data_IF_883218127187
#
_entry.id   IF_883218127187
#
_cell.length_a   1.000
_cell.length_b   1.000
_cell.length_c   1.000
_cell.angle_alpha   90.00
_cell.angle_beta   90.00
_cell.angle_gamma   90.00
#
_symmetry.space_group_name_H-M   'P 1'
#
loop_
_entity.id
_entity.type
_entity.pdbx_description
1 polymer ?
#
# COMPACT_ATOMS: atom_id res chain seq x y z
N UNK A 1 -19.74 -10.72 -0.51
CA UNK A 1 -18.87 -9.74 -1.39
C UNK A 1 -17.53 -9.48 -0.92
N UNK A 2 -16.63 -10.23 -2.51
CA UNK A 2 -15.08 -10.59 -1.69
C UNK A 2 -14.17 -9.01 -1.35
N UNK A 3 -14.34 -8.83 -0.68
CA UNK A 3 -13.16 -7.17 -0.20
C UNK A 3 -11.85 -7.45 -0.43
N UNK A 4 -11.42 -7.10 -1.76
CA UNK A 4 -10.05 -7.82 -2.44
C UNK A 4 -9.35 -6.66 -1.81
N UNK A 5 -8.76 -6.58 -0.89
CA UNK A 5 -7.99 -5.12 -0.16
C UNK A 5 -6.57 -4.96 -1.18
N UNK A 6 -6.98 -3.92 -2.06
CA UNK A 6 -5.98 -3.59 -3.15
C UNK A 6 -4.57 -3.81 -2.89
N UNK A 7 -3.62 -4.36 -3.27
CA UNK A 7 -2.68 -4.69 -3.15
C UNK A 7 -1.93 -3.44 -3.58
N UNK A 8 -0.67 -2.34 -2.34
CA UNK A 8 -0.34 -1.47 -3.08
C UNK A 8 1.09 -1.79 -2.95
N UNK A 9 1.32 -1.17 -4.61
CA UNK A 9 2.82 -0.95 -5.19
C UNK A 9 3.85 -0.06 -3.85
N UNK A 10 5.02 -0.74 -4.02
CA UNK A 10 6.10 0.09 -3.47
C UNK A 10 6.29 1.33 -3.50
N UNK A 11 6.07 1.99 -5.26
CA UNK A 11 6.53 3.11 -5.87
C UNK A 11 5.30 3.88 -5.05
N UNK A 12 3.67 3.36 -4.60
CA UNK A 12 2.83 4.28 -3.95
C UNK A 12 3.32 4.26 -2.76
N UNK A 13 3.62 3.48 -2.04
CA UNK A 13 4.34 3.55 -0.81
C UNK A 13 5.24 4.57 -0.48
N UNK A 14 5.73 4.63 -1.62
CA UNK A 14 6.82 6.11 -1.53
C UNK A 14 6.32 7.21 -1.89
N UNK A 15 5.45 7.37 -2.53
CA UNK A 15 4.75 8.73 -3.00
C UNK A 15 4.38 9.07 -1.56
N UNK A 16 3.45 8.15 -0.98
CA UNK A 16 2.48 8.51 -0.11
C UNK A 16 3.55 8.71 1.12
N UNK A 17 4.92 7.95 1.18
CA UNK A 17 5.95 8.51 2.14
C UNK A 17 6.25 9.83 2.22
N UNK A 18 6.86 10.31 1.05
CA UNK A 18 7.23 11.45 0.63
C UNK A 18 6.22 12.46 1.07
N UNK A 19 4.61 12.43 1.23
CA UNK A 19 3.62 13.63 1.36
C UNK A 19 3.81 13.63 2.70
N UNK A 20 3.95 12.91 3.91
CA UNK A 20 4.61 12.92 5.22
C UNK A 20 5.87 13.35 5.86
N UNK A 21 6.84 13.60 5.23
CA UNK A 21 8.15 13.58 5.61
C UNK A 21 8.89 12.67 5.51
N UNK A 22 8.76 11.45 5.33
CA UNK A 22 8.47 10.09 5.82
C UNK A 22 10.04 9.83 4.93
N UNK A 23 11.12 8.76 6.02
CA UNK A 23 12.37 8.79 5.30
C UNK A 23 11.56 7.25 4.54
N UNK A 24 12.81 7.07 3.36
CA UNK A 24 12.39 6.08 1.98
C UNK A 24 11.06 6.71 0.82
N UNK A 25 10.71 8.04 1.66
CA UNK A 25 10.00 8.91 0.30
C UNK A 25 10.08 9.04 -1.08
N UNK A 26 9.85 8.89 -2.34
CA UNK A 26 10.14 9.52 -3.62
C UNK A 26 9.15 10.23 -3.78
N UNK A 27 9.70 11.52 -4.33
CA UNK A 27 8.84 13.01 -5.00
C UNK A 27 7.97 12.15 -5.88
N UNK A 28 6.91 12.37 -6.61
CA UNK A 28 5.90 11.59 -7.85
C UNK A 28 6.04 12.51 -8.37
N UNK A 29 5.28 12.49 -9.77
CA UNK A 29 5.17 13.46 -10.42
C UNK A 29 3.70 14.45 -10.12
N UNK A 30 3.66 15.46 -11.11
CA UNK A 30 2.81 16.60 -10.66
C UNK A 30 1.55 15.96 -10.48
N UNK A 31 1.15 14.97 -11.46
CA UNK A 31 -0.69 14.64 -11.28
C UNK A 31 -0.59 14.08 -10.34
N UNK A 32 0.03 13.05 -9.87
CA UNK A 32 -0.13 12.38 -8.43
C UNK A 32 0.34 13.22 -6.89
N UNK A 33 0.86 13.86 -7.31
CA UNK A 33 0.65 14.99 -6.03
C UNK A 33 -1.06 15.57 -5.96
N UNK A 34 -0.96 16.16 -6.85
CA UNK A 34 -2.67 16.68 -7.35
C UNK A 34 -3.71 16.06 -6.52
N UNK A 35 -3.42 14.63 -7.50
CA UNK A 35 -4.32 13.21 -6.89
C UNK A 35 -4.35 12.99 -5.46
N UNK A 36 -3.18 12.73 -4.96
CA UNK A 36 -3.01 12.48 -3.28
C UNK A 36 -3.80 13.64 -2.42
N UNK A 37 -3.48 15.17 -2.74
CA UNK A 37 -4.05 16.41 -2.11
C UNK A 37 -5.98 16.13 -2.12
N UNK A 38 -6.45 15.56 -4.03
CA UNK A 38 -7.97 15.70 -3.87
C UNK A 38 -8.50 14.67 -3.45
N UNK A 39 -7.94 13.27 -3.04
CA UNK A 39 -7.82 12.32 -2.43
C UNK A 39 -8.51 12.89 -0.85
N UNK A 40 -7.39 13.35 -0.07
CA UNK A 40 -7.16 13.90 1.26
C UNK A 40 -8.53 14.92 1.44
N UNK A 41 -8.54 15.83 0.65
CA UNK A 41 -9.51 16.53 0.51
C UNK A 41 -11.16 16.52 0.34
N UNK A 42 -11.26 15.65 -0.62
CA UNK A 42 -12.41 14.78 -1.39
C UNK A 42 -13.24 14.63 0.65
N UNK A 43 -14.84 15.03 -0.41
CA UNK A 43 -15.97 14.29 0.48
C UNK A 43 -16.07 12.70 0.39
N UNK A 44 -17.35 12.23 1.36
CA UNK A 44 -17.19 11.07 1.67
C UNK A 44 -17.59 10.27 -0.09
N UNK A 45 -18.83 11.23 -0.90
CA UNK A 45 -18.97 10.34 -1.77
C UNK A 45 -17.82 10.93 -3.05
N UNK A 46 -17.05 11.69 -3.01
CA UNK A 46 -15.82 12.09 -3.93
C UNK A 46 -15.16 11.35 -4.03
N UNK A 47 -14.47 10.65 -2.47
CA UNK A 47 -13.89 9.62 -2.21
C UNK A 47 -13.98 8.39 -1.89
N UNK A 48 -15.33 7.75 -2.39
CA UNK A 48 -15.42 6.73 -2.92
C UNK A 48 -15.36 6.35 -3.85
N UNK A 49 -15.62 7.48 -5.27
CA UNK A 49 -15.69 7.18 -6.54
C UNK A 49 -13.67 7.46 -6.80
N UNK A 50 -13.24 8.04 -5.95
CA UNK A 50 -11.53 8.02 -6.28
C UNK A 50 -10.78 6.72 -5.45
N UNK A 51 -11.75 6.27 -4.62
CA UNK A 51 -11.42 4.83 -3.91
C UNK A 51 -11.69 4.00 -5.20
N UNK A 52 -12.67 4.17 -5.82
CA UNK A 52 -12.67 3.11 -6.65
C UNK A 52 -12.09 3.00 -8.54
N UNK A 53 -11.30 4.65 -8.64
CA UNK A 53 -10.95 4.80 -9.72
C UNK A 53 -8.84 4.77 -9.31
N UNK A 54 -8.83 4.98 -8.18
CA UNK A 54 -7.30 4.70 -7.41
C UNK A 54 -7.21 3.83 -6.27
N UNK A 55 -7.82 3.00 -6.22
CA UNK A 55 -7.41 1.87 -5.36
C UNK A 55 -6.71 2.01 -4.69
N UNK A 56 -5.00 1.78 -4.89
CA UNK A 56 -3.74 1.29 -4.49
C UNK A 56 -3.62 2.73 -3.56
N UNK A 57 -3.66 3.87 -4.36
CA UNK A 57 -2.98 5.39 -3.86
C UNK A 57 -4.02 5.97 -2.60
N UNK A 58 -5.33 5.18 -3.00
CA UNK A 58 -6.61 5.89 -1.60
C UNK A 58 -6.93 4.94 -0.35
N UNK A 59 -6.06 3.49 -0.69
CA UNK A 59 -5.53 2.44 0.59
C UNK A 59 -4.42 3.16 1.46
N UNK A 60 -3.04 3.62 0.20
CA UNK A 60 -2.41 3.94 1.19
C UNK A 60 -2.41 4.84 2.10
N UNK A 61 -2.97 6.03 0.85
CA UNK A 61 -3.12 7.31 2.06
C UNK A 61 -4.33 6.87 3.35
N UNK A 62 -5.28 6.56 3.23
CA UNK A 62 -6.21 5.94 4.16
C UNK A 62 -5.16 5.49 5.05
N UNK A 63 -3.97 3.90 5.11
CA UNK A 63 -3.61 3.48 5.96
C UNK A 63 -2.92 4.61 6.51
N UNK A 64 -1.92 5.41 6.17
CA UNK A 64 -0.90 6.74 6.39
C UNK A 64 -1.69 7.54 7.59
N UNK A 65 -3.01 7.63 7.06
CA UNK A 65 -3.97 8.94 8.29
C UNK A 65 -5.07 8.61 9.44
N UNK A 66 -5.46 6.87 9.38
CA UNK A 66 -6.45 6.10 10.25
C UNK A 66 -5.37 4.92 10.84
N UNK A 67 -4.59 4.49 10.33
CA UNK A 67 -3.66 3.63 11.31
C UNK A 67 -2.30 3.85 11.82
N UNK A 68 -2.33 3.43 13.35
CA UNK A 68 -1.23 3.60 14.10
C UNK A 68 0.01 3.29 13.41
N UNK A 69 0.00 2.49 12.88
CA UNK A 69 1.43 1.46 12.33
C UNK A 69 1.13 1.65 11.04
N UNK A 70 0.06 2.70 10.40
CA UNK A 70 -0.14 2.77 8.94
C UNK A 70 0.84 3.27 7.91
N UNK A 71 1.92 4.19 8.51
CA UNK A 71 3.66 4.64 8.20
C UNK A 71 4.27 3.84 8.28
N UNK A 72 4.47 2.58 9.02
CA UNK A 72 5.45 1.67 9.29
C UNK A 72 4.80 0.77 8.62
N UNK A 73 4.00 0.25 8.15
CA UNK A 73 3.57 -0.71 7.21
C UNK A 73 3.86 -0.24 5.81
N UNK A 74 3.59 1.16 5.14
CA UNK A 74 4.09 1.75 3.96
C UNK A 74 5.88 1.51 3.74
N UNK A 75 6.70 1.89 5.34
CA UNK A 75 7.96 1.46 4.98
C UNK A 75 8.00 0.40 4.52
N UNK A 76 7.71 -0.52 5.02
CA UNK A 76 7.97 -2.09 4.84
C UNK A 76 7.41 -2.19 3.44
N UNK A 77 6.86 -2.06 2.81
CA UNK A 77 6.10 -1.65 1.95
C UNK A 77 7.31 -1.02 0.55
N UNK A 78 7.77 0.23 0.82
CA UNK A 78 8.44 1.05 0.23
C UNK A 78 9.77 0.07 0.07
N UNK A 79 10.31 -0.84 1.14
CA UNK A 79 11.40 -1.64 0.87
C UNK A 79 11.26 -2.64 0.66
N UNK A 80 10.32 -3.42 0.19
CA UNK A 80 9.74 -4.91 -0.40
C UNK A 80 9.40 -5.30 0.72
N UNK A 81 9.47 -5.45 2.51
CA UNK A 81 9.24 -6.16 3.18
C UNK A 81 8.06 -6.60 3.71
N UNK A 82 6.79 -5.87 2.68
CA UNK A 82 5.78 -5.82 2.85
C UNK A 82 4.80 -5.33 1.39
N UNK A 83 3.29 -5.20 1.08
CA UNK A 83 2.81 -6.61 1.53
C UNK A 83 3.08 -7.44 0.94
N UNK A 84 3.90 -8.89 1.74
CA UNK A 84 4.67 -10.07 0.60
C UNK A 84 2.84 -10.96 0.17
N UNK A 85 1.95 -10.14 -0.47
CA UNK A 85 1.01 -11.26 -0.84
C UNK A 85 1.04 -12.29 -1.36
N UNK A 86 1.13 -13.32 -1.04
CA UNK A 86 2.02 -14.82 -1.28
C UNK A 86 0.98 -14.93 -2.59
N UNK A 87 1.68 -14.90 -3.64
CA UNK A 87 0.96 -15.67 -4.66
C UNK A 87 -0.10 -16.77 -4.64
N UNK A 88 0.08 -17.68 -3.78
CA UNK A 88 -0.86 -18.51 -3.32
C UNK A 88 -2.11 -18.47 -3.28
N UNK A 89 -1.95 -17.17 -2.78
CA UNK A 89 -3.78 -16.78 -1.80
C UNK A 89 -3.78 -16.42 -0.79
N UNK A 90 -3.19 -16.99 0.09
CA UNK A 90 -2.89 -16.33 1.71
C UNK A 90 -2.33 -14.97 1.90
N UNK A 91 -2.68 -14.88 3.13
CA UNK A 91 -2.33 -13.65 3.97
C UNK A 91 -2.16 -13.80 5.47
N UNK A 92 -2.12 -15.19 5.74
CA UNK A 92 -1.63 -15.34 7.46
C UNK A 92 -0.26 -16.45 6.95
N UNK A 93 0.97 -16.01 7.45
CA UNK A 93 2.16 -16.45 7.79
C UNK A 93 3.70 -15.46 7.65
N UNK A 94 4.43 -16.49 8.32
CA UNK A 94 5.89 -15.83 8.17
C UNK A 94 6.27 -16.38 7.05
N UNK A 95 6.98 -14.55 6.58
CA UNK A 95 7.74 -14.73 5.40
C UNK A 95 9.21 -14.77 5.16
N UNK A 96 9.50 -16.24 4.37
CA UNK A 96 11.24 -16.59 4.21
C UNK A 96 11.70 -15.08 4.19
N UNK A 97 13.19 -15.46 4.04
CA UNK A 97 14.54 -13.93 3.99
C UNK A 97 14.35 -13.71 2.10
N UNK A 98 13.88 -14.63 1.16
CA UNK A 98 13.40 -14.84 -0.15
C UNK A 98 12.44 -14.04 -0.46
N UNK A 99 11.34 -13.59 0.70
CA UNK A 99 10.25 -12.80 0.00
C UNK A 99 9.14 -14.37 0.00
N UNK A 100 9.55 -15.21 -0.38
CA UNK A 100 8.20 -15.97 -0.65
C UNK A 100 7.55 -16.74 1.39
N UNK A 101 6.05 -16.84 0.64
CA UNK A 101 5.28 -17.40 2.16
C UNK A 101 6.15 -18.51 2.19
N UNK A 102 5.62 -19.01 3.76
CA UNK A 102 6.29 -20.71 3.94
C UNK A 102 5.53 -21.74 3.34
N UNK A 103 4.26 -21.67 3.03
CA UNK A 103 3.55 -22.33 2.20
C UNK A 103 4.09 -22.20 0.67
N UNK A 104 4.51 -21.61 0.14
CA UNK A 104 4.95 -21.33 -1.38
C UNK A 104 6.76 -21.54 -1.47
N UNK A 105 7.24 -21.36 -0.49
CA UNK A 105 8.64 -22.23 0.08
C UNK A 105 8.64 -23.65 0.10
N UNK A 106 7.52 -24.42 0.95
CA UNK A 106 7.54 -25.58 1.18
C UNK A 106 6.90 -26.27 -0.15
N UNK A 107 6.22 -25.83 -0.94
CA UNK A 107 5.48 -26.25 -2.24
C UNK A 107 6.39 -26.37 -3.46
N UNK A 108 7.51 -25.44 -3.36
CA UNK A 108 8.74 -26.01 -4.47
C UNK A 108 9.39 -26.82 -3.98
N UNK A 109 9.34 -27.01 -2.82
CA UNK A 109 10.79 -28.38 -2.42
C UNK A 109 9.74 -29.51 -2.60
#
# INVERSE_FOLDING_TARGET
MSTTNPIIPAGTARHVLWRYDRRGGAEPGSFTKHLMAAIDAADVTNRAILRTAYPALSEALHLARYDEEGLAKLHRIATGQAPLACPCGDTAGPFTRDGRCETCAKAAA
#
